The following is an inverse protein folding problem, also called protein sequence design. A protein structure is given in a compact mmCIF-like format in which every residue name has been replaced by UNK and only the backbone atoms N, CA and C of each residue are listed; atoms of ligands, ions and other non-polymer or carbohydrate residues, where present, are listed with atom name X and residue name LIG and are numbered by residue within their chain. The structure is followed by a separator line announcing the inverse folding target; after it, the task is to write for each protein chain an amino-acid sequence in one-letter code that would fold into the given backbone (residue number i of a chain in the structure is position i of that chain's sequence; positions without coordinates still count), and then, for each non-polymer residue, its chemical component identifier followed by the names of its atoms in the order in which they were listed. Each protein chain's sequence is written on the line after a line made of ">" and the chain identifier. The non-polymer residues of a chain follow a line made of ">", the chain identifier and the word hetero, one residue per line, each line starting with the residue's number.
data_IF_207355017391
#
_entry.id   IF_207355017391
#
_cell.length_a   1.000
_cell.length_b   1.000
_cell.length_c   1.000
_cell.angle_alpha   90.00
_cell.angle_beta   90.00
_cell.angle_gamma   90.00
#
_symmetry.space_group_name_H-M   'P 1'
#
loop_
_entity.id
_entity.type
_entity.pdbx_description
1 polymer ?
#
# COMPACT_ATOMS: atom_id res chain seq x y z
N UNK A 1 -6.96 -5.52 -18.54
CA UNK A 1 -7.81 -6.22 -16.90
C UNK A 1 -6.66 -7.72 -16.68
N UNK A 2 -6.39 -7.62 -15.44
CA UNK A 2 -5.55 -8.42 -15.08
C UNK A 2 -6.28 -9.20 -14.61
N UNK A 3 -6.23 -10.77 -14.86
CA UNK A 3 -6.52 -11.89 -14.22
C UNK A 3 -5.69 -12.55 -13.27
N UNK A 4 -6.29 -13.87 -12.02
CA UNK A 4 -5.37 -14.02 -11.54
C UNK A 4 -3.94 -15.18 -12.14
N UNK A 5 -4.59 -16.23 -13.14
CA UNK A 5 -3.83 -16.68 -14.21
C UNK A 5 -2.31 -15.73 -14.68
N UNK A 6 -2.87 -14.29 -15.11
CA UNK A 6 -1.93 -13.31 -15.40
C UNK A 6 -0.78 -12.91 -14.77
N UNK A 7 -1.47 -13.06 -13.51
CA UNK A 7 -0.47 -12.30 -12.26
C UNK A 7 0.41 -13.28 -12.19
N UNK A 8 0.10 -14.63 -12.11
CA UNK A 8 1.32 -15.78 -11.90
C UNK A 8 2.12 -15.99 -12.84
N UNK A 9 1.74 -15.80 -14.48
CA UNK A 9 2.51 -15.86 -15.04
C UNK A 9 3.57 -14.21 -15.55
N UNK A 10 3.07 -13.68 -14.67
CA UNK A 10 3.90 -12.10 -14.72
C UNK A 10 4.88 -13.05 -13.62
N UNK A 11 4.47 -13.22 -12.44
CA UNK A 11 5.39 -13.77 -11.34
C UNK A 11 6.75 -14.42 -12.20
N UNK A 12 6.00 -15.44 -13.16
CA UNK A 12 7.48 -16.41 -13.64
C UNK A 12 8.31 -16.09 -14.42
N UNK A 13 7.63 -14.92 -15.24
CA UNK A 13 8.81 -13.90 -16.33
C UNK A 13 9.57 -13.42 -15.31
N UNK A 14 8.84 -12.76 -14.17
CA UNK A 14 9.62 -12.07 -12.92
C UNK A 14 11.08 -13.00 -12.53
N UNK A 15 10.25 -13.80 -12.00
CA UNK A 15 11.65 -15.09 -11.86
C UNK A 15 12.54 -15.34 -12.29
N UNK A 16 12.15 -15.94 -13.85
CA UNK A 16 12.86 -15.73 -15.28
C UNK A 16 14.15 -14.83 -15.56
N UNK A 17 13.83 -13.82 -15.43
CA UNK A 17 14.73 -12.50 -15.55
C UNK A 17 15.55 -11.96 -13.82
N UNK A 18 14.88 -13.23 -13.11
CA UNK A 18 15.48 -12.76 -12.29
C UNK A 18 15.48 -11.47 -10.79
N UNK A 19 14.30 -10.52 -11.62
CA UNK A 19 14.05 -9.54 -10.76
C UNK A 19 12.93 -9.91 -9.21
N UNK A 20 13.39 -9.04 -8.47
CA UNK A 20 13.34 -9.26 -7.18
C UNK A 20 11.92 -9.28 -6.05
N UNK A 21 11.13 -8.37 -7.39
CA UNK A 21 10.02 -8.16 -6.81
C UNK A 21 8.69 -7.63 -8.28
N UNK A 22 7.60 -7.14 -7.76
CA UNK A 22 6.94 -7.04 -8.68
C UNK A 22 6.12 -5.74 -8.05
N UNK A 23 5.87 -4.49 -9.10
CA UNK A 23 5.34 -3.35 -8.67
C UNK A 23 3.78 -3.36 -9.48
N UNK A 24 2.96 -2.75 -9.04
CA UNK A 24 1.67 -2.80 -9.44
C UNK A 24 1.05 -1.96 -8.91
N UNK A 25 0.21 -1.10 -10.22
CA UNK A 25 -0.66 -0.20 -10.03
C UNK A 25 -1.88 -0.06 -10.62
N UNK A 26 -2.76 0.02 -9.80
CA UNK A 26 -4.55 0.41 -9.69
C UNK A 26 -4.73 1.71 -10.02
N UNK A 27 -5.15 1.96 -11.03
CA UNK A 27 -5.96 3.09 -11.28
C UNK A 27 -7.17 2.97 -11.11
N UNK A 28 -8.31 4.06 -10.26
CA UNK A 28 -9.54 3.78 -10.11
C UNK A 28 -9.79 2.57 -9.62
N UNK A 29 -9.71 2.28 -7.89
CA UNK A 29 -10.07 1.34 -7.82
C UNK A 29 -11.58 0.89 -7.70
N UNK A 30 -12.53 1.25 -7.65
CA UNK A 30 -14.10 1.62 -7.51
C UNK A 30 -14.14 0.21 -8.65
N UNK A 31 -13.48 0.52 -9.73
CA UNK A 31 -14.37 -0.29 -10.75
C UNK A 31 -13.59 -1.86 -11.07
N UNK A 32 -12.38 -1.56 -10.32
CA UNK A 32 -11.81 -2.86 -10.37
C UNK A 32 -12.17 -4.02 -8.73
N UNK A 33 -12.70 -3.20 -8.05
CA UNK A 33 -13.03 -4.21 -6.74
C UNK A 33 -14.35 -5.05 -7.26
N UNK A 34 -15.07 -4.97 -7.82
CA UNK A 34 -16.51 -5.47 -8.13
C UNK A 34 -16.14 -6.42 -9.28
N UNK A 35 -15.17 -6.62 -9.81
CA UNK A 35 -15.05 -7.37 -10.96
C UNK A 35 -13.71 -8.48 -10.73
N UNK A 36 -12.96 -8.47 -9.90
CA UNK A 36 -11.40 -8.77 -10.17
C UNK A 36 -11.36 -9.80 -8.58
N UNK A 37 -12.38 -10.16 -7.37
CA UNK A 37 -11.98 -10.62 -6.26
C UNK A 37 -10.65 -12.08 -6.59
N UNK A 38 -10.66 -12.46 -7.15
CA UNK A 38 -9.61 -13.78 -7.58
C UNK A 38 -8.25 -12.80 -7.32
N UNK A 39 -8.12 -12.07 -8.40
CA UNK A 39 -6.64 -11.21 -7.89
C UNK A 39 -6.36 -10.78 -6.98
N UNK A 40 -7.67 -9.94 -6.01
CA UNK A 40 -7.28 -9.54 -5.02
C UNK A 40 -6.70 -10.60 -4.25
N UNK A 41 -7.12 -11.74 -3.99
CA UNK A 41 -6.41 -12.90 -3.00
C UNK A 41 -5.40 -12.93 -3.67
N UNK A 42 -4.92 -12.91 -4.91
CA UNK A 42 -3.65 -13.37 -5.47
C UNK A 42 -2.49 -11.99 -4.92
N UNK A 43 -3.09 -11.17 -4.69
CA UNK A 43 -1.99 -9.93 -4.28
C UNK A 43 -1.93 -10.15 -2.75
N UNK A 44 -3.14 -10.74 -1.93
CA UNK A 44 -2.70 -11.05 -0.26
C UNK A 44 -1.62 -11.61 -0.53
N UNK A 45 -1.34 -12.86 -1.06
CA UNK A 45 -0.65 -14.53 -1.10
C UNK A 45 0.98 -13.43 -1.39
N UNK A 46 1.04 -13.05 -2.02
CA UNK A 46 2.00 -11.84 -2.91
C UNK A 46 3.01 -10.62 -1.35
N UNK A 47 2.05 -10.18 -0.73
CA UNK A 47 2.53 -9.43 0.37
C UNK A 47 3.43 -9.53 1.16
N UNK A 48 3.22 -10.79 1.34
CA UNK A 48 4.35 -11.08 2.34
C UNK A 48 6.05 -11.43 1.53
N UNK A 49 6.13 -12.45 1.54
CA UNK A 49 6.88 -13.39 1.15
C UNK A 49 7.14 -13.84 -0.77
N UNK A 50 6.18 -13.23 -1.01
CA UNK A 50 5.95 -13.21 -2.71
C UNK A 50 5.44 -15.02 -2.85
N UNK A 51 5.29 -15.57 -2.60
CA UNK A 51 5.12 -16.42 -2.57
C UNK A 51 3.05 -17.08 -2.64
N UNK A 52 2.96 -17.29 -3.86
CA UNK A 52 1.47 -18.05 -4.40
C UNK A 52 1.35 -19.78 -4.33
N UNK A 53 -0.02 -19.50 -3.01
CA UNK A 53 -0.04 -21.40 -2.72
C UNK A 53 -0.69 -21.76 -3.99
N UNK A 54 -0.07 -23.26 -4.59
CA UNK A 54 -0.64 -23.80 -6.22
C UNK A 54 -2.37 -24.18 -5.69
N UNK A 55 -2.85 -24.07 -6.34
CA UNK A 55 -3.95 -24.77 -6.51
C UNK A 55 -3.75 -26.04 -7.37
N UNK A 56 -4.33 -27.34 -6.56
CA UNK A 56 -3.87 -28.55 -6.92
C UNK A 56 -4.99 -28.49 -8.04
N UNK A 57 -4.65 -28.51 -9.28
CA UNK A 57 -6.01 -28.84 -10.40
C UNK A 57 -5.22 -30.04 -10.97
N UNK A 58 -6.40 -31.07 -11.00
CA UNK A 58 -6.34 -32.24 -11.62
C UNK A 58 -5.91 -32.12 -13.33
N UNK A 59 -4.18 -32.99 -13.27
CA UNK A 59 -3.84 -32.87 -14.83
C UNK A 59 -4.89 -33.43 -15.66
N UNK A 60 -5.36 -32.55 -16.91
CA UNK A 60 -6.11 -33.27 -18.11
C UNK A 60 -4.96 -33.51 -18.98
N UNK A 61 -5.43 -33.97 -20.16
CA UNK A 61 -4.37 -34.12 -21.26
C UNK A 61 -3.54 -33.32 -21.97
N UNK A 62 -4.41 -31.63 -21.74
CA UNK A 62 -4.53 -30.56 -22.73
C UNK A 62 -3.74 -30.04 -21.85
N UNK A 63 -3.40 -30.05 -20.37
CA UNK A 63 -2.61 -29.11 -19.03
C UNK A 63 -1.47 -29.30 -18.61
N UNK A 64 -0.27 -29.40 -19.74
CA UNK A 64 1.34 -29.62 -19.21
C UNK A 64 1.07 -28.75 -17.97
N UNK A 65 1.53 -28.95 -16.75
CA UNK A 65 1.89 -28.64 -15.65
C UNK A 65 3.30 -27.61 -16.29
N UNK A 66 3.55 -26.56 -16.35
CA UNK A 66 4.43 -25.80 -16.37
C UNK A 66 5.43 -25.78 -14.29
N UNK A 67 6.25 -26.38 -14.68
CA UNK A 67 6.89 -26.90 -13.26
C UNK A 67 7.03 -24.93 -12.69
N UNK A 68 6.67 -25.20 -11.13
CA UNK A 68 6.21 -24.10 -11.06
C UNK A 68 8.00 -23.60 -10.36
N UNK A 69 8.28 -22.36 -11.51
CA UNK A 69 9.80 -21.84 -10.60
C UNK A 69 10.05 -21.35 -9.32
N UNK A 70 10.96 -21.72 -8.44
CA UNK A 70 10.71 -21.88 -6.90
C UNK A 70 11.51 -20.15 -7.15
N UNK A 71 11.18 -19.31 -6.26
CA UNK A 71 11.17 -17.97 -5.66
C UNK A 71 10.48 -17.03 -5.05
N UNK A 72 10.72 -15.93 -4.78
CA UNK A 72 10.18 -15.09 -4.20
C UNK A 72 9.70 -13.87 -4.89
N UNK A 73 8.63 -13.42 -5.00
CA UNK A 73 8.54 -11.74 -5.82
C UNK A 73 7.65 -11.64 -4.82
N UNK A 74 7.88 -10.65 -3.93
CA UNK A 74 7.13 -9.84 -3.08
C UNK A 74 6.78 -8.73 -3.60
N UNK A 75 5.52 -8.31 -3.43
CA UNK A 75 4.76 -7.15 -4.18
C UNK A 75 4.32 -6.01 -3.59
N UNK A 76 4.63 -4.98 -4.31
CA UNK A 76 4.10 -3.81 -3.76
C UNK A 76 3.07 -3.31 -4.73
N UNK A 77 1.61 -2.77 -3.84
CA UNK A 77 0.91 -2.39 -4.94
C UNK A 77 0.05 -1.02 -4.26
N UNK A 78 0.25 -0.02 -5.55
CA UNK A 78 -0.13 1.02 -5.04
C UNK A 78 -2.02 1.06 -5.43
N UNK A 79 -2.86 1.56 -5.44
CA UNK A 79 -4.14 1.94 -5.43
C UNK A 79 -4.54 3.11 -5.09
N UNK A 80 -5.40 4.13 -6.74
CA UNK A 80 -5.91 5.36 -6.27
C UNK A 80 -7.68 4.81 -6.83
N UNK A 81 -8.07 6.00 -5.83
CA UNK A 81 -9.40 5.92 -5.74
C UNK A 81 -9.93 7.16 -5.87
N UNK A 82 -11.33 7.71 -6.18
CA UNK A 82 -12.20 9.05 -5.95
C UNK A 82 -13.04 8.63 -4.59
N UNK A 83 -12.68 8.92 -3.25
CA UNK A 83 -13.16 8.81 -2.05
C UNK A 83 -15.56 9.23 -2.62
N UNK A 84 -15.95 9.68 -3.37
CA UNK A 84 -17.43 9.72 -3.32
C UNK A 84 -17.89 8.57 -4.73
N UNK A 85 -16.93 7.96 -5.40
CA UNK A 85 -17.73 6.74 -5.61
C UNK A 85 -17.21 5.92 -5.25
N UNK A 86 -15.99 5.35 -4.12
CA UNK A 86 -15.96 4.25 -2.89
C UNK A 86 -17.07 4.03 -1.78
N UNK A 87 -17.06 5.54 -1.50
CA UNK A 87 -18.35 5.17 -0.64
C UNK A 87 -19.74 6.36 -0.45
N UNK A 88 -20.36 5.88 -1.95
CA UNK A 88 -20.97 6.51 -2.08
C UNK A 88 -22.52 6.03 -1.53
N UNK A 89 -22.47 5.02 -0.53
CA UNK A 89 -23.68 4.52 0.26
C UNK A 89 -24.48 3.08 -0.29
N UNK A 90 -23.66 2.82 -1.82
CA UNK A 90 -24.45 1.94 -2.58
C UNK A 90 -23.56 0.39 -2.32
N UNK A 91 -23.61 -0.12 -2.93
CA UNK A 91 -22.75 -1.64 -3.69
C UNK A 91 -21.23 -1.24 -3.54
N UNK A 92 -20.74 -0.64 -4.54
CA UNK A 92 -19.64 -0.45 -4.42
C UNK A 92 -18.60 -0.04 -2.70
N UNK A 93 -19.55 0.95 -1.86
CA UNK A 93 -19.27 1.19 -0.74
C UNK A 93 -19.04 -0.17 0.18
N UNK A 94 -20.16 -0.81 -0.44
CA UNK A 94 -20.15 -2.42 0.72
C UNK A 94 -19.34 -3.40 0.18
N UNK A 95 -19.27 -3.74 -1.04
CA UNK A 95 -17.75 -4.32 -2.03
C UNK A 95 -16.31 -4.14 -1.27
N UNK A 96 -16.14 -2.58 -1.03
CA UNK A 96 -15.07 -1.81 -0.70
C UNK A 96 -14.83 -2.48 0.78
N UNK A 97 -15.64 -2.03 1.60
CA UNK A 97 -15.82 -2.60 2.98
C UNK A 97 -15.07 -3.85 3.12
N UNK A 98 -16.10 -5.32 2.12
CA UNK A 98 -15.81 -6.75 2.25
C UNK A 98 -14.38 -6.70 1.62
N UNK A 99 -13.69 -5.69 0.90
CA UNK A 99 -12.25 -5.51 0.72
C UNK A 99 -11.10 -5.43 1.33
N UNK A 100 -12.22 -4.64 2.50
CA UNK A 100 -10.96 -4.04 3.61
C UNK A 100 -11.08 -5.50 4.81
N UNK A 101 -12.09 -5.80 4.70
CA UNK A 101 -12.20 -7.02 5.65
C UNK A 101 -11.50 -8.30 5.39
N UNK A 102 -10.94 -8.62 4.14
CA UNK A 102 -10.47 -9.84 3.51
C UNK A 102 -9.26 -9.36 4.34
N UNK A 103 -8.56 -8.21 4.66
CA UNK A 103 -6.89 -8.05 5.47
C UNK A 103 -6.60 -6.75 4.69
N UNK A 104 -6.74 -6.44 3.85
CA UNK A 104 -6.41 -4.85 3.09
C UNK A 104 -6.06 -4.24 4.03
N UNK A 105 -7.17 -3.91 4.91
CA UNK A 105 -7.15 -2.84 5.83
C UNK A 105 -5.68 -2.64 7.17
N UNK A 106 -5.54 -4.13 7.02
CA UNK A 106 -4.32 -4.48 7.95
C UNK A 106 -2.69 -4.12 7.49
N UNK A 107 -2.76 -4.27 5.67
CA UNK A 107 -2.03 -4.40 5.16
C UNK A 107 -1.32 -2.74 4.40
N UNK A 108 -2.40 -2.11 3.87
CA UNK A 108 -2.34 -1.07 3.36
C UNK A 108 -2.07 0.16 4.18
N UNK A 109 -1.08 0.73 3.50
CA UNK A 109 -0.93 2.49 4.03
C UNK A 109 -2.02 3.20 3.46
N UNK A 110 -2.55 4.33 4.09
CA UNK A 110 -3.82 5.04 3.61
C UNK A 110 -3.92 6.41 3.14
N UNK A 111 -3.18 6.97 2.15
CA UNK A 111 -3.67 8.23 1.98
C UNK A 111 -5.10 9.00 1.65
N UNK A 112 -4.89 10.32 2.19
CA UNK A 112 -6.93 10.50 2.00
C UNK A 112 -6.55 12.17 2.32
N UNK A 113 -6.79 13.00 1.04
CA UNK A 113 -7.13 14.50 1.07
C UNK A 113 -8.49 14.91 0.33
N UNK A 114 -9.35 15.69 0.83
CA UNK A 114 -10.03 16.47 0.46
C UNK A 114 -9.71 17.88 -0.17
N UNK A 115 -9.06 18.46 0.02
CA UNK A 115 -8.57 19.19 -1.18
C UNK A 115 -7.49 19.08 -2.05
N UNK A 116 -7.78 19.27 -3.30
CA UNK A 116 -7.15 19.74 -4.41
C UNK A 116 -5.85 20.39 -4.14
N UNK A 117 -4.47 20.43 -3.15
CA UNK A 117 -3.96 21.33 -3.38
C UNK A 117 -3.17 21.92 -4.81
N UNK A 118 -3.94 22.50 -5.25
CA UNK A 118 -3.85 22.95 -7.00
C UNK A 118 -2.80 23.93 -6.47
N UNK A 119 -1.60 24.00 -6.99
CA UNK A 119 -0.72 25.12 -7.68
C UNK A 119 -1.69 26.30 -8.68
N UNK A 120 -2.42 27.44 -7.46
CA UNK A 120 -2.93 28.08 -8.25
C UNK A 120 -2.03 29.20 -9.20
N UNK A 121 -1.65 29.34 -10.58
CA UNK A 121 -0.94 30.30 -11.31
C UNK A 121 -1.28 31.58 -11.67
N UNK A 122 -0.74 32.66 -11.42
CA UNK A 122 -1.51 34.29 -11.30
C UNK A 122 -1.49 34.35 -13.40
N UNK A 123 -1.13 33.56 -14.19
CA UNK A 123 -0.99 33.80 -15.63
C UNK A 123 -0.34 32.14 -16.17
N UNK A 124 -0.26 32.34 -17.36
CA UNK A 124 -0.03 31.09 -18.68
C UNK A 124 1.32 31.14 -18.38
N UNK A 125 2.33 32.71 -18.52
CA UNK A 125 3.39 32.53 -18.43
C UNK A 125 3.92 32.41 -17.15
N UNK A 126 3.56 32.20 -15.97
CA UNK A 126 4.01 31.50 -14.68
C UNK A 126 3.98 29.78 -14.65
N UNK A 127 3.25 29.82 -15.27
CA UNK A 127 2.99 27.99 -15.33
C UNK A 127 3.85 27.71 -16.09
N UNK A 128 4.14 28.42 -17.42
CA UNK A 128 4.95 27.89 -18.00
C UNK A 128 6.44 27.77 -17.67
N UNK A 129 6.97 28.68 -17.01
CA UNK A 129 8.18 29.23 -16.63
C UNK A 129 8.58 27.79 -15.67
N UNK A 130 7.78 27.56 -15.07
CA UNK A 130 7.60 26.77 -13.61
C UNK A 130 7.63 25.01 -14.11
N UNK A 131 6.96 24.50 -15.35
CA UNK A 131 7.33 23.53 -16.28
C UNK A 131 8.66 23.16 -16.61
N UNK A 132 9.45 24.50 -17.32
CA UNK A 132 10.61 24.54 -18.20
C UNK A 132 11.79 24.77 -17.05
N UNK A 133 11.35 25.11 -15.58
CA UNK A 133 12.78 25.32 -14.30
C UNK A 133 13.27 23.98 -14.55
N UNK A 134 15.02 24.56 -14.75
CA UNK A 134 15.88 23.90 -14.80
C UNK A 134 16.70 23.53 -13.65
N UNK A 135 16.13 23.99 -12.33
CA UNK A 135 16.41 23.25 -11.28
C UNK A 135 15.72 22.27 -10.76
N UNK A 136 14.07 22.57 -11.10
CA UNK A 136 13.29 21.11 -11.01
C UNK A 136 14.01 19.79 -11.78
N UNK A 137 14.45 20.12 -13.25
CA UNK A 137 14.81 19.45 -13.76
C UNK A 137 16.06 18.85 -13.20
N UNK A 138 16.75 19.44 -12.68
CA UNK A 138 17.87 18.62 -11.78
C UNK A 138 17.76 18.03 -10.79
N UNK A 139 16.52 18.07 -10.08
CA UNK A 139 16.04 17.28 -9.11
C UNK A 139 15.57 16.60 -9.45
N UNK A 140 14.89 16.32 -10.51
CA UNK A 140 14.12 15.28 -10.88
C UNK A 140 15.28 13.64 -11.19
N UNK A 141 16.05 14.54 -12.09
CA UNK A 141 17.48 13.64 -12.63
C UNK A 141 18.23 13.34 -11.56
N UNK A 142 18.45 13.95 -10.19
CA UNK A 142 19.33 13.31 -9.25
C UNK A 142 18.01 12.21 -8.14
N UNK A 143 17.09 12.44 -8.65
CA UNK A 143 16.12 11.35 -7.90
C UNK A 143 16.39 10.30 -8.42
N UNK A 144 15.85 10.62 -10.18
CA UNK A 144 16.55 8.94 -10.92
C UNK A 144 17.62 8.33 -10.56
N UNK A 145 18.64 9.06 -10.50
CA UNK A 145 20.07 8.55 -10.02
C UNK A 145 20.15 7.89 -8.94
N UNK A 146 19.19 8.47 -8.27
CA UNK A 146 19.17 7.95 -6.87
C UNK A 146 18.59 6.13 -6.61
N UNK A 147 16.99 6.75 -7.06
CA UNK A 147 16.31 5.17 -7.38
C UNK A 147 17.50 3.97 -8.35
N UNK A 148 17.97 4.77 -9.53
CA UNK A 148 18.79 3.59 -10.13
C UNK A 148 19.88 2.92 -9.62
N UNK A 149 20.32 3.61 -8.26
CA UNK A 149 21.55 3.05 -7.74
C UNK A 149 20.74 2.47 -6.70
N UNK A 150 20.00 2.79 -6.11
CA UNK A 150 18.92 1.43 -5.69
C UNK A 150 18.82 -0.11 -5.93
N UNK A 151 18.25 0.18 -7.45
CA UNK A 151 18.11 -0.63 -8.37
C UNK A 151 19.42 -1.80 -8.38
N UNK A 152 20.77 -1.37 -8.41
CA UNK A 152 21.87 -1.72 -8.77
C UNK A 152 22.31 -2.43 -7.30
N UNK A 153 21.87 -2.51 -5.83
CA UNK A 153 22.04 -2.98 -4.10
C UNK A 153 21.81 -4.59 -4.33
N UNK A 154 22.61 -5.07 -3.81
CA UNK A 154 21.97 -6.63 -3.23
C UNK A 154 20.83 -7.06 -2.70
N UNK A 155 20.13 -7.96 -3.66
CA UNK A 155 18.72 -8.19 -3.23
C UNK A 155 18.78 -8.73 -1.54
N UNK A 156 17.81 -8.69 -1.37
CA UNK A 156 17.82 -9.35 0.73
C UNK A 156 18.85 -9.33 1.49
N UNK A 157 19.32 -7.79 1.64
CA UNK A 157 20.02 -7.86 2.56
C UNK A 157 19.45 -8.10 4.12
N UNK A 158 19.97 -8.41 4.78
CA UNK A 158 19.77 -9.37 6.29
C UNK A 158 19.81 -7.41 7.13
N UNK A 159 18.69 -7.01 7.25
CA UNK A 159 18.86 -5.89 8.27
C UNK A 159 18.67 -6.40 9.78
N UNK A 160 19.62 -5.64 10.68
CA UNK A 160 20.18 -5.70 12.33
C UNK A 160 19.29 -4.72 12.71
N UNK A 161 18.50 -5.22 13.80
CA UNK A 161 17.98 -4.02 14.93
C UNK A 161 18.53 -4.42 16.21
N UNK A 162 18.87 -3.32 16.96
CA UNK A 162 19.44 -3.53 18.66
C UNK A 162 18.13 -4.15 19.44
N UNK A 163 18.76 -4.52 20.51
CA UNK A 163 17.61 -4.85 21.48
C UNK A 163 16.57 -3.55 21.73
N UNK A 164 17.61 -2.39 22.30
CA UNK A 164 16.40 -1.23 22.78
C UNK A 164 15.96 -1.07 21.42
N UNK A 165 16.19 -0.97 20.37
CA UNK A 165 15.33 -0.73 19.32
C UNK A 165 14.14 -1.73 18.90
N UNK A 166 14.26 -2.82 19.52
CA UNK A 166 13.08 -4.09 19.41
C UNK A 166 12.38 -3.58 20.54
N UNK A 167 13.01 -3.32 21.81
CA UNK A 167 12.05 -3.01 22.65
C UNK A 167 11.38 -1.74 22.76
N UNK A 168 11.55 -0.68 21.85
CA UNK A 168 11.09 0.38 21.36
C UNK A 168 9.64 -0.18 20.67
N UNK A 169 10.03 -1.14 19.44
CA UNK A 169 8.95 -1.06 19.07
C UNK A 169 7.57 -2.07 19.21
N UNK A 170 7.98 -2.73 20.33
CA UNK A 170 7.61 -3.84 21.12
C UNK A 170 6.51 -2.49 21.73
N UNK A 171 6.86 -1.33 22.75
CA UNK A 171 6.05 -0.78 23.26
C UNK A 171 4.94 0.08 22.42
N UNK A 172 5.76 -0.01 21.15
CA UNK A 172 4.62 0.64 19.96
C UNK A 172 3.45 -0.76 19.84
N UNK A 173 3.65 -1.21 19.73
CA UNK A 173 2.96 -3.18 19.19
C UNK A 173 1.71 -3.00 20.77
N UNK A 174 2.34 -3.05 21.61
CA UNK A 174 1.66 -2.45 22.85
C UNK A 174 0.41 -1.74 23.19
N UNK A 175 1.05 -0.29 22.77
CA UNK A 175 -0.14 0.84 22.57
C UNK A 175 -1.28 0.44 21.08
N UNK A 176 -0.78 0.13 20.46
CA UNK A 176 -1.62 -0.19 19.24
C UNK A 176 -2.86 -0.97 19.67
N UNK A 177 -2.45 -2.35 20.48
CA UNK A 177 -2.94 -3.52 20.83
C UNK A 177 -4.18 -2.90 22.15
N UNK A 178 -3.48 -1.98 23.03
CA UNK A 178 -4.18 -1.35 23.97
C UNK A 178 -5.64 -0.05 23.26
N UNK A 179 -4.85 0.07 22.16
CA UNK A 179 -6.15 1.25 21.49
C UNK A 179 -7.41 0.64 21.03
N UNK A 180 -6.70 -0.95 20.02
CA UNK A 180 -7.87 -1.65 19.59
C UNK A 180 -8.74 -1.94 20.63
N UNK A 181 -8.15 -2.68 21.38
CA UNK A 181 -9.11 -3.21 22.71
C UNK A 181 -10.15 -2.42 23.09
N UNK A 182 -9.74 -1.17 23.24
CA UNK A 182 -10.82 0.13 23.92
C UNK A 182 -11.94 0.25 22.75
N UNK A 183 -11.68 -0.03 21.36
CA UNK A 183 -12.72 0.06 20.56
C UNK A 183 -13.99 -0.75 20.61
N UNK A 184 -15.07 0.06 20.06
CA UNK A 184 -16.38 -1.06 20.04
C UNK A 184 -16.18 -2.11 18.89
N UNK A 185 -16.72 -3.28 19.51
CA UNK A 185 -17.09 -4.79 18.73
C UNK A 185 -17.11 -4.40 17.32
N UNK A 186 -18.56 -3.66 16.83
CA UNK A 186 -18.37 -3.38 15.25
C UNK A 186 -17.28 -2.77 14.65
N UNK A 187 -16.73 -1.98 15.33
CA UNK A 187 -15.46 -1.78 14.58
C UNK A 187 -14.06 -2.44 14.53
N UNK A 188 -14.34 -3.77 13.83
CA UNK A 188 -13.75 -4.45 13.21
C UNK A 188 -12.69 -4.78 12.11
N UNK A 189 -12.62 -3.61 11.24
CA UNK A 189 -11.73 -3.35 10.49
C UNK A 189 -10.86 -2.19 10.59
N UNK A 190 -11.29 -1.45 11.98
CA UNK A 190 -10.20 -0.46 12.31
C UNK A 190 -9.58 -1.05 13.39
N UNK A 191 -10.06 -1.97 14.24
CA UNK A 191 -9.33 -2.88 15.62
C UNK A 191 -8.45 -3.58 14.68
N UNK A 192 -8.21 -4.39 13.29
CA UNK A 192 -7.41 -4.85 12.46
C UNK A 192 -6.57 -4.01 11.86
N UNK A 193 -6.61 -2.75 11.52
CA UNK A 193 -5.88 -1.78 11.14
C UNK A 193 -4.83 -1.50 12.16
N UNK A 194 -5.57 -0.80 13.06
CA UNK A 194 -4.98 -0.26 14.29
C UNK A 194 -3.72 -1.87 14.84
N UNK A 195 -4.20 -2.44 15.16
CA UNK A 195 -3.33 -4.02 15.91
C UNK A 195 -1.71 -3.91 15.05
N UNK A 196 -1.91 -3.83 13.93
CA UNK A 196 -1.32 -4.44 12.77
C UNK A 196 -0.63 -2.99 12.31
N UNK A 197 -0.16 -1.89 12.74
CA UNK A 197 0.36 -0.74 12.27
C UNK A 197 1.64 -0.80 12.79
N UNK A 198 2.12 -1.97 13.95
CA UNK A 198 3.57 -1.82 14.22
C UNK A 198 4.37 -2.67 12.81
N UNK A 199 3.34 -3.78 12.42
CA UNK A 199 4.00 -4.51 10.65
C UNK A 199 4.37 -4.07 10.19
N UNK A 200 3.26 -2.15 9.46
CA UNK A 200 3.78 -1.49 9.00
C UNK A 200 4.55 -0.34 8.98
N UNK A 201 4.87 -0.40 10.29
CA UNK A 201 6.03 0.74 10.84
C UNK A 201 7.44 -0.20 10.55
N UNK A 202 7.50 -1.32 10.81
CA UNK A 202 8.83 -2.13 10.83
C UNK A 202 9.38 -2.00 9.61
N UNK A 203 8.46 -2.68 8.83
CA UNK A 203 8.70 -2.70 7.32
C UNK A 203 8.90 -1.56 6.39
N UNK A 204 7.97 -0.06 6.70
CA UNK A 204 8.88 1.18 6.33
C UNK A 204 10.33 1.37 6.64
N UNK A 205 10.39 0.87 7.96
CA UNK A 205 12.09 1.16 9.01
C UNK A 205 13.18 0.57 8.11
N UNK A 206 12.40 -0.76 7.50
CA UNK A 206 13.46 -1.88 6.80
C UNK A 206 13.77 -1.09 5.96
N UNK A 207 12.67 -0.53 4.70
CA UNK A 207 12.84 0.21 3.72
C UNK A 207 13.82 1.11 3.85
N UNK A 208 13.50 2.46 4.78
CA UNK A 208 13.92 3.82 5.28
C UNK A 208 15.60 3.15 5.58
N UNK A 209 16.01 1.95 5.74
CA UNK A 209 17.25 1.67 6.66
C UNK A 209 18.39 1.19 5.36
N UNK A 210 17.56 0.49 4.28
CA UNK A 210 17.60 0.41 2.55
C UNK A 210 18.40 1.29 2.13
N UNK A 211 17.21 2.56 2.04
CA UNK A 211 17.54 2.97 1.82
C UNK A 211 18.49 4.72 1.50
N UNK A 212 18.57 4.24 3.00
CA UNK A 212 20.11 5.11 3.96
C UNK A 212 21.30 4.19 3.49
N UNK A 213 21.27 3.30 2.65
CA UNK A 213 22.68 2.55 2.81
C UNK A 213 23.19 1.69 4.09
N UNK A 214 22.08 1.80 4.95
CA UNK A 214 22.42 0.98 5.87
C UNK A 214 22.16 -0.90 6.02
N UNK A 215 22.95 -0.88 7.48
CA UNK A 215 22.19 -2.54 7.96
C UNK A 215 21.79 -3.08 8.89
N UNK A 216 21.29 -1.47 9.94
CA UNK A 216 20.63 -1.37 11.10
C UNK A 216 19.33 -0.19 10.90
N UNK A 217 18.53 -1.01 11.83
CA UNK A 217 17.21 -0.29 11.91
C UNK A 217 17.41 0.44 13.13
N UNK A 218 17.71 2.23 13.02
CA UNK A 218 18.22 2.68 13.82
C UNK A 218 16.48 3.13 14.47
N UNK A 219 16.48 4.02 15.68
CA UNK A 219 15.34 4.59 16.28
C UNK A 219 15.03 5.68 15.05
N UNK A 220 15.56 6.62 14.44
CA UNK A 220 15.03 7.46 13.73
C UNK A 220 14.27 6.57 12.56
N UNK A 221 14.81 5.24 12.10
CA UNK A 221 14.17 5.28 10.65
C UNK A 221 12.62 4.26 11.23
N UNK A 222 12.68 4.25 12.59
CA UNK A 222 10.90 3.78 13.10
C UNK A 222 10.01 4.81 13.90
N UNK A 223 11.11 5.77 14.37
CA UNK A 223 9.77 7.31 14.40
C UNK A 223 9.51 7.86 13.17
N UNK A 224 9.99 7.52 11.80
CA UNK A 224 9.81 8.41 11.15
C UNK A 224 9.18 7.16 10.35
N UNK A 225 8.81 6.09 10.47
CA UNK A 225 8.23 4.91 10.03
C UNK A 225 6.77 5.15 10.90
N UNK A 226 6.80 5.08 12.20
CA UNK A 226 5.85 5.31 12.94
C UNK A 226 5.15 6.50 12.88
N UNK A 227 5.59 7.53 12.28
CA UNK A 227 4.68 9.00 12.47
C UNK A 227 3.60 8.83 10.96
N UNK A 228 4.41 8.09 9.48
CA UNK A 228 3.68 7.62 8.63
C UNK A 228 2.76 6.76 8.87
N UNK A 229 2.96 5.94 9.56
CA UNK A 229 1.70 5.02 9.84
C UNK A 229 0.63 5.38 10.54
N UNK A 230 0.81 6.40 11.49
CA UNK A 230 -0.24 7.02 12.46
C UNK A 230 -0.62 7.83 11.01
N UNK A 231 -0.04 8.76 10.76
CA UNK A 231 -0.91 9.64 9.20
C UNK A 231 -1.54 8.76 8.61
N UNK A 232 -1.05 7.57 8.55
CA UNK A 232 -2.11 6.87 7.32
C UNK A 232 -3.41 6.05 8.47
N UNK A 233 -3.29 5.71 9.22
CA UNK A 233 -4.13 5.67 9.97
C UNK A 233 -5.27 6.77 10.38
N UNK A 234 -4.65 7.75 10.32
CA UNK A 234 -5.59 9.02 10.73
C UNK A 234 -6.46 9.00 9.11
N UNK A 235 -5.60 9.07 8.02
CA UNK A 235 -6.32 8.88 6.76
C UNK A 235 -7.18 7.87 6.86
N UNK A 236 -7.45 7.02 7.12
CA UNK A 236 -7.93 5.42 7.10
C UNK A 236 -9.11 5.81 7.74
N UNK A 237 -9.12 6.22 8.99
CA UNK A 237 -10.33 6.50 10.19
C UNK A 237 -11.09 7.78 9.82
N UNK A 238 -10.79 8.93 8.79
CA UNK A 238 -11.16 9.91 8.38
C UNK A 238 -11.98 9.32 6.73
N UNK A 239 -11.71 8.35 5.91
CA UNK A 239 -11.55 7.77 4.89
C UNK A 239 -12.96 6.47 5.78
N UNK A 240 -13.44 6.16 6.24
CA UNK A 240 -13.87 5.14 6.67
C UNK A 240 -14.92 5.94 7.71
N UNK A 241 -15.31 7.23 8.26
CA UNK A 241 -15.89 7.56 8.75
C UNK A 241 -17.24 7.73 7.83
N UNK A 242 -18.42 7.28 8.66
CA UNK A 242 -19.82 7.17 8.24
C UNK A 242 -19.90 8.30 8.03
N UNK A 243 -20.45 8.94 6.96
CA UNK A 243 -21.54 10.38 6.85
C UNK A 243 -22.74 9.79 7.04
N UNK A 244 -23.17 10.31 7.90
CA UNK A 244 -25.03 10.45 8.42
C UNK A 244 -25.87 10.94 7.29
N UNK A 245 -26.86 10.25 7.02
CA UNK A 245 -27.57 11.18 5.38
C UNK A 245 -27.88 12.56 5.85
N UNK A 246 -27.94 13.11 7.41
CA UNK A 246 -28.10 14.49 7.09
C UNK A 246 -26.47 15.15 7.20
N UNK A 247 -25.59 14.75 7.46
CA UNK A 247 -24.13 15.29 6.73
C UNK A 247 -23.68 15.31 5.77
N UNK A 248 -24.75 14.16 4.81
CA UNK A 248 -24.03 14.20 3.56
C UNK A 248 -25.46 15.15 2.97
N UNK A 249 -26.51 15.50 3.30
CA UNK A 249 -27.32 16.66 2.58
C UNK A 249 -26.98 18.06 2.95
N UNK A 250 -26.28 18.31 4.35
CA UNK A 250 -25.78 19.24 4.66
C UNK A 250 -24.54 19.97 3.80
N UNK A 251 -23.62 18.82 3.27
CA UNK A 251 -22.54 19.20 2.93
C UNK A 251 -23.01 19.22 1.13
N UNK A 252 -24.77 18.71 0.56
CA UNK A 252 -24.54 19.16 -0.68
C UNK A 252 -25.30 20.55 -0.31
N UNK A 253 -25.97 20.65 0.87
CA UNK A 253 -26.72 22.09 0.57
C UNK A 253 -25.70 23.44 0.87
N UNK A 254 -24.46 23.04 1.36
CA UNK A 254 -23.39 23.78 1.40
C UNK A 254 -23.10 24.27 0.13
N UNK A 255 -22.76 23.07 -0.63
CA UNK A 255 -21.87 23.33 -2.08
C UNK A 255 -22.79 23.59 -3.34
N UNK A 256 -23.98 23.79 -3.29
CA UNK A 256 -25.49 24.84 -3.85
C UNK A 256 -24.93 26.30 -3.86
#
# INVERSE_FOLDING_TARGET
>A
SGTAPAVKQMREKLLLASAGSMNLELDEVGSHITSNTDVLNVFLELYDVGLVKQKLIKNTVDNIRSEELPGNTPTNLMMFGTPTKLLDGGRVEEEFRQFLETGYARRLLFGYTIDSNRTKYASAQERYQQMVDADLAKDMLAIQQTFTNFAKRPFNPVLQISEANSIYLIQYQMKCEAAADDMKDHMSIHKAEMIHRYYKAIKLAGAYTFADNSTEITQDHLDYAISIVEDSGEAFHTLMRKQGPYERLAHYLADC
#
